data_IF_198454414686
#
_entry.id   IF_198454414686
#
_cell.length_a   1.000
_cell.length_b   1.000
_cell.length_c   1.000
_cell.angle_alpha   90.00
_cell.angle_beta   90.00
_cell.angle_gamma   90.00
#
_symmetry.space_group_name_H-M   'P 1'
#
loop_
_entity.id
_entity.type
_entity.pdbx_description
1 polymer ?
#
# COMPACT_ATOMS: atom_id res chain seq x y z
N UNK A 1 0.56 -37.69 16.90
CA UNK A 1 0.38 -37.68 15.33
C UNK A 1 -0.21 -36.40 14.82
N UNK A 2 0.02 -35.29 14.08
CA UNK A 2 -0.52 -34.41 13.39
C UNK A 2 -1.55 -34.60 12.92
N UNK A 3 -3.12 -33.82 12.78
CA UNK A 3 -4.25 -34.11 11.69
C UNK A 3 -4.53 -32.90 11.46
N UNK A 4 -3.85 -31.67 11.64
CA UNK A 4 -4.56 -30.28 10.80
C UNK A 4 -3.07 -29.47 11.15
N UNK A 5 -2.80 -28.64 9.64
CA UNK A 5 -1.77 -27.66 9.64
C UNK A 5 -2.20 -26.49 9.28
N UNK A 6 -2.32 -25.50 9.98
CA UNK A 6 -2.84 -23.62 9.55
C UNK A 6 -1.80 -22.77 9.30
N UNK A 7 -2.20 -22.31 8.02
CA UNK A 7 -1.64 -21.24 7.66
C UNK A 7 -2.02 -19.68 8.06
N UNK A 8 -1.33 -18.79 8.28
CA UNK A 8 -1.44 -17.65 8.05
C UNK A 8 -1.62 -17.14 6.62
N UNK A 9 -1.84 -15.76 6.43
CA UNK A 9 -2.33 -15.78 4.78
C UNK A 9 -0.65 -14.60 4.60
N UNK A 10 -0.97 -13.18 5.06
CA UNK A 10 0.26 -12.15 4.93
C UNK A 10 1.35 -12.70 5.28
N UNK A 11 2.56 -12.23 4.90
CA UNK A 11 3.54 -12.44 4.28
C UNK A 11 3.79 -14.15 5.32
N UNK A 12 2.76 -15.03 4.86
CA UNK A 12 3.02 -16.73 4.82
C UNK A 12 2.74 -17.39 3.82
N UNK A 13 2.27 -16.84 3.03
CA UNK A 13 1.35 -17.39 1.78
C UNK A 13 1.98 -16.74 0.80
N UNK A 14 1.60 -15.47 0.51
CA UNK A 14 1.92 -14.11 0.01
C UNK A 14 2.57 -12.70 0.37
N UNK A 15 3.31 -12.57 -0.84
CA UNK A 15 4.10 -10.97 -0.18
C UNK A 15 3.41 -9.64 -0.22
N UNK A 16 2.52 -9.72 1.04
CA UNK A 16 1.84 -8.69 1.43
C UNK A 16 2.60 -7.20 1.29
N UNK A 17 3.73 -7.47 1.81
CA UNK A 17 4.15 -5.90 1.64
C UNK A 17 4.95 -5.61 0.66
N UNK A 18 5.33 -6.70 -0.11
CA UNK A 18 5.93 -5.95 -1.29
C UNK A 18 4.63 -5.35 -2.54
N UNK A 19 3.64 -5.96 -1.98
CA UNK A 19 2.21 -5.82 -2.91
C UNK A 19 1.75 -3.92 -2.05
N UNK A 20 1.85 -4.46 -0.88
CA UNK A 20 1.62 -2.46 -0.15
C UNK A 20 2.32 -2.00 -1.07
N UNK A 21 3.66 -2.16 -0.73
CA UNK A 21 5.01 -0.99 -1.25
C UNK A 21 4.35 -0.63 -2.40
N UNK A 22 4.46 -1.63 -3.58
CA UNK A 22 4.47 -1.46 -4.58
C UNK A 22 2.81 -0.50 -5.38
N UNK A 23 2.02 -0.89 -4.75
CA UNK A 23 0.48 0.04 -4.43
C UNK A 23 0.67 1.36 -3.99
N UNK A 24 1.61 1.48 -2.73
CA UNK A 24 1.48 2.96 -2.44
C UNK A 24 2.70 3.79 -3.17
N UNK A 25 3.68 3.19 -3.92
CA UNK A 25 4.47 3.94 -4.86
C UNK A 25 3.37 4.75 -6.02
N UNK A 26 2.35 3.51 -6.54
CA UNK A 26 1.34 3.49 -7.67
C UNK A 26 0.95 4.94 -7.11
N UNK A 27 0.61 5.04 -5.71
CA UNK A 27 -0.58 5.79 -5.41
C UNK A 27 0.42 7.18 -5.23
N UNK A 28 1.38 7.71 -4.77
CA UNK A 28 2.11 8.47 -4.66
C UNK A 28 2.68 9.32 -6.18
N UNK A 29 2.92 8.01 -7.09
CA UNK A 29 3.29 8.75 -8.76
C UNK A 29 1.86 9.59 -8.96
N UNK A 30 0.82 9.11 -8.70
CA UNK A 30 -0.65 9.46 -9.48
C UNK A 30 -1.07 10.63 -8.73
N UNK A 31 -0.80 10.63 -7.27
CA UNK A 31 -0.52 12.07 -6.50
C UNK A 31 -0.01 12.82 -7.37
N UNK A 32 1.38 12.60 -7.48
CA UNK A 32 2.39 13.91 -7.71
C UNK A 32 1.94 13.97 -9.73
N UNK A 33 1.68 13.58 -10.28
CA UNK A 33 1.07 14.00 -11.50
C UNK A 33 -0.16 14.37 -11.63
N UNK A 34 -1.44 14.39 -9.92
CA UNK A 34 -2.73 15.07 -10.03
C UNK A 34 -2.09 16.51 -9.32
N UNK A 35 -0.68 16.92 -9.14
CA UNK A 35 -0.25 18.44 -8.89
C UNK A 35 0.31 17.94 -7.67
N UNK A 36 0.45 17.23 -7.21
CA UNK A 36 1.17 16.88 -5.38
C UNK A 36 2.26 17.61 -5.76
N UNK A 37 3.07 18.44 -5.06
CA UNK A 37 4.66 19.10 -5.04
C UNK A 37 5.26 18.67 -4.09
N UNK A 38 6.15 17.31 -4.16
CA UNK A 38 6.60 16.48 -3.55
C UNK A 38 7.49 15.63 -4.08
N UNK A 39 8.79 15.01 -3.83
CA UNK A 39 9.50 14.64 -4.03
C UNK A 39 9.30 12.58 -4.01
N UNK A 40 9.07 12.01 -4.99
CA UNK A 40 8.41 10.84 -4.61
C UNK A 40 9.22 10.05 -3.45
N UNK A 41 10.55 9.80 -3.01
CA UNK A 41 11.04 9.19 -2.07
C UNK A 41 10.96 9.76 -0.97
N UNK A 42 10.98 11.38 -0.61
CA UNK A 42 10.39 11.60 0.27
C UNK A 42 8.94 11.82 0.78
N UNK A 43 8.07 11.56 -0.13
CA UNK A 43 6.62 11.40 -0.35
C UNK A 43 6.30 9.53 0.25
N UNK A 44 7.17 8.79 -0.06
CA UNK A 44 7.30 7.31 0.56
C UNK A 44 7.67 7.28 1.79
N UNK A 45 8.34 7.46 2.53
CA UNK A 45 8.73 7.81 3.37
C UNK A 45 8.27 8.29 4.48
N UNK A 46 7.32 9.26 4.37
CA UNK A 46 6.70 10.42 4.99
C UNK A 46 5.62 9.51 5.01
N UNK A 47 4.95 8.56 4.30
CA UNK A 47 3.57 7.89 4.28
C UNK A 47 4.09 6.66 5.11
N UNK A 48 5.26 5.69 4.91
CA UNK A 48 5.42 5.14 5.74
C UNK A 48 5.74 5.14 7.10
N UNK A 49 5.83 6.17 7.38
CA UNK A 49 5.97 7.02 8.82
C UNK A 49 4.75 7.12 9.83
N UNK A 50 3.52 7.53 8.50
CA UNK A 50 2.23 7.55 9.16
C UNK A 50 1.62 6.03 9.63
N UNK A 51 1.98 5.16 8.42
CA UNK A 51 1.58 3.46 9.17
C UNK A 51 2.29 3.25 10.36
N UNK A 52 3.57 3.50 10.35
CA UNK A 52 4.28 3.14 11.85
C UNK A 52 3.74 3.23 13.01
N UNK A 53 2.86 4.72 12.65
CA UNK A 53 1.90 5.74 14.06
C UNK A 53 0.56 4.93 14.08
N UNK A 54 0.10 5.05 12.60
CA UNK A 54 -1.69 4.92 12.59
C UNK A 54 -2.16 2.99 12.35
N UNK A 55 -0.44 2.04 11.67
CA UNK A 55 -0.55 1.01 11.39
C UNK A 55 -1.12 0.80 10.58
N UNK A 56 -0.54 -0.14 9.83
CA UNK A 56 -0.59 -0.97 8.48
C UNK A 56 -1.96 -1.03 7.68
N UNK A 57 -3.32 -1.15 8.26
CA UNK A 57 -4.69 -1.34 8.03
C UNK A 57 -5.91 -0.34 8.12
N UNK A 58 -4.85 1.18 8.46
CA UNK A 58 -5.46 2.09 7.94
C UNK A 58 -6.45 2.52 6.78
N UNK A 59 -7.25 2.87 6.52
CA UNK A 59 -8.18 2.92 5.57
C UNK A 59 -8.27 4.84 4.82
N UNK A 60 -7.68 5.22 6.02
CA UNK A 60 -7.95 6.45 5.55
C UNK A 60 -6.50 6.92 5.42
N UNK A 61 -5.30 6.46 5.10
CA UNK A 61 -4.01 7.09 5.15
C UNK A 61 -3.31 7.66 4.32
N UNK A 62 -3.94 8.10 3.12
CA UNK A 62 -3.79 8.91 1.65
C UNK A 62 -4.50 10.25 2.30
N UNK A 63 -5.83 10.21 2.72
CA UNK A 63 -6.50 11.17 3.59
C UNK A 63 -5.26 12.06 4.63
N UNK A 64 -4.77 11.01 4.91
CA UNK A 64 -3.96 11.54 6.87
C UNK A 64 -3.09 11.86 6.19
N UNK A 65 -2.16 11.48 5.21
CA UNK A 65 -0.82 11.90 4.18
C UNK A 65 -1.18 13.45 3.84
N UNK A 66 -2.16 13.51 2.85
CA UNK A 66 -2.72 14.75 1.71
C UNK A 66 -3.04 15.73 3.00
N UNK A 67 -3.59 15.66 4.13
CA UNK A 67 -3.95 16.46 5.08
C UNK A 67 -2.34 17.05 6.09
N UNK A 68 -1.37 16.08 6.42
CA UNK A 68 -0.21 16.71 7.07
C UNK A 68 0.61 17.10 5.80
N UNK A 69 0.60 16.70 4.28
CA UNK A 69 1.63 17.78 3.60
C UNK A 69 0.89 18.44 2.91
N UNK A 70 -0.28 18.73 3.19
CA UNK A 70 -0.90 20.57 2.33
C UNK A 70 -1.80 21.03 3.29
N UNK A 71 -2.08 20.39 4.17
CA UNK A 71 -3.36 20.70 5.15
C UNK A 71 -4.60 20.91 4.84
N UNK A 72 -4.95 20.06 3.67
CA UNK A 72 -6.29 19.76 3.29
C UNK A 72 -6.00 18.36 2.36
N UNK A 73 -7.51 18.07 1.58
CA UNK A 73 -7.50 16.77 1.24
C UNK A 73 -7.76 16.85 0.11
N UNK A 74 -6.98 17.24 -0.95
CA UNK A 74 -7.64 17.70 -2.43
C UNK A 74 -8.52 16.47 -2.62
N UNK A 75 -9.76 16.02 -3.03
CA UNK A 75 -10.83 15.22 -3.36
C UNK A 75 -10.19 14.49 -5.20
N UNK A 76 -9.74 15.28 -6.03
CA UNK A 76 -8.95 15.42 -7.31
C UNK A 76 -7.91 14.15 -7.09
N UNK A 77 -7.04 14.50 -6.30
CA UNK A 77 -5.07 13.95 -6.12
C UNK A 77 -5.81 12.96 -5.21
N UNK A 78 -6.77 12.88 -4.32
CA UNK A 78 -6.83 11.48 -3.48
C UNK A 78 -7.52 10.40 -4.50
N UNK A 79 -8.67 10.99 -5.76
CA UNK A 79 -9.65 9.78 -6.15
C UNK A 79 -8.27 9.14 -7.19
N UNK A 80 -7.23 10.10 -7.61
CA UNK A 80 -6.57 9.37 -8.62
C UNK A 80 -5.31 8.42 -7.70
N UNK A 81 -5.06 8.79 -6.26
CA UNK A 81 -4.20 7.69 -5.88
C UNK A 81 -4.94 6.36 -5.60
N UNK A 82 -6.21 6.43 -4.83
CA UNK A 82 -6.92 5.50 -4.59
C UNK A 82 -6.92 4.42 -5.94
N UNK A 83 -7.38 5.06 -7.24
CA UNK A 83 -7.35 4.22 -8.85
C UNK A 83 -6.23 4.20 -8.99
N UNK A 84 -4.75 4.27 -8.72
CA UNK A 84 -3.43 3.69 -8.61
C UNK A 84 -3.24 2.67 -7.88
N UNK A 85 -3.71 3.00 -6.77
CA UNK A 85 -3.49 2.02 -5.67
C UNK A 85 -4.04 0.53 -6.03
N UNK A 86 -5.40 0.58 -6.18
CA UNK A 86 -6.55 -0.45 -6.25
C UNK A 86 -6.16 -1.55 -7.84
N UNK A 87 -5.31 -0.69 -8.79
CA UNK A 87 -4.95 -1.03 -10.07
C UNK A 87 -3.83 -1.96 -9.44
N UNK A 88 -2.57 -1.58 -9.16
CA UNK A 88 -1.85 -2.02 -8.56
C UNK A 88 -1.56 -3.50 -7.45
N UNK A 89 -2.33 -3.25 -7.02
CA UNK A 89 -2.41 -4.24 -5.53
C UNK A 89 -3.57 -5.15 -6.25
N UNK A 90 -4.54 -5.18 -7.26
CA UNK A 90 -5.41 -6.26 -8.03
C UNK A 90 -4.41 -6.71 -8.79
N UNK A 91 -3.54 -6.18 -9.24
CA UNK A 91 -2.67 -7.08 -10.14
C UNK A 91 -1.57 -7.49 -9.88
N UNK A 92 -0.90 -7.41 -8.75
CA UNK A 92 0.19 -8.11 -8.04
C UNK A 92 -0.01 -9.47 -6.68
N UNK A 93 -1.29 -9.62 -7.11
CA UNK A 93 -1.69 -10.88 -6.05
C UNK A 93 -0.93 -12.35 -6.36
N UNK A 94 -0.02 -12.24 -5.64
CA UNK A 94 0.53 -13.71 -5.98
C UNK A 94 1.25 -13.90 -4.90
N UNK A 95 1.10 -16.01 -4.99
CA UNK A 95 2.09 -16.19 -3.76
C UNK A 95 3.41 -16.53 -3.92
N UNK A 96 4.04 -16.56 -2.63
CA UNK A 96 5.55 -16.43 -2.58
C UNK A 96 5.85 -18.15 -3.50
N UNK A 97 7.18 -18.09 -4.19
CA UNK A 97 7.43 -19.49 -4.68
C UNK A 97 7.30 -20.67 -3.97
N UNK A 98 7.03 -21.59 -4.07
CA UNK A 98 6.77 -23.07 -4.17
C UNK A 98 5.61 -22.68 -3.24
N UNK A 99 5.12 -22.10 -2.88
CA UNK A 99 3.71 -22.03 -2.02
C UNK A 99 2.22 -23.19 -2.55
N UNK A 100 2.65 -23.20 -3.60
CA UNK A 100 1.56 -24.35 -4.27
C UNK A 100 1.87 -25.60 -4.32
N UNK A 101 3.77 -25.53 -3.80
CA UNK A 101 3.92 -26.69 -3.89
C UNK A 101 4.23 -27.86 -2.29
N UNK A 102 3.70 -26.84 -1.47
CA UNK A 102 3.77 -27.12 -0.09
C UNK A 102 2.41 -27.05 0.45
N UNK A 103 1.77 -26.64 0.05
CA UNK A 103 0.28 -27.12 0.26
C UNK A 103 -0.37 -28.11 -0.17
#
# INVERSE_FOLDING_TARGET
MIKAILFDLDNTLIDFMRIKRMACESAIEAMIDAGLEIDKSEALDRLFKIYYEVGLEDHEIFQKFLKRETGQVDVRVLANAIVAYRNVRSGLLAPFPHTEQVL
#
